data_IF_847761004372
#
_entry.id   IF_847761004372
#
_cell.length_a   1.000
_cell.length_b   1.000
_cell.length_c   1.000
_cell.angle_alpha   90.00
_cell.angle_beta   90.00
_cell.angle_gamma   90.00
#
_symmetry.space_group_name_H-M   'P 1'
#
loop_
_entity.id
_entity.type
_entity.pdbx_description
1 polymer ?
#
# COMPACT_ATOMS: atom_id res chain seq x y z
N UNK A 1 -12.25 -0.23 1.15
CA UNK A 1 -12.10 0.96 1.07
C UNK A 1 -12.43 1.52 -0.13
N UNK A 2 -12.17 1.82 -0.69
CA UNK A 2 -13.09 2.44 -1.97
C UNK A 2 -14.25 2.75 -1.73
N UNK A 3 -14.89 1.99 -1.67
CA UNK A 3 -16.87 2.02 -1.55
C UNK A 3 -16.74 3.15 -0.68
N UNK A 4 -15.64 3.45 0.53
CA UNK A 4 -16.23 4.08 1.98
C UNK A 4 -15.82 5.06 1.37
N UNK A 5 -14.58 5.34 0.52
CA UNK A 5 -14.19 6.89 -0.14
C UNK A 5 -15.70 7.45 -0.82
N UNK A 6 -16.03 6.91 -1.77
CA UNK A 6 -17.14 7.42 -2.06
C UNK A 6 -18.45 7.81 -1.15
N UNK A 7 -18.65 7.54 0.12
CA UNK A 7 -19.48 7.76 0.90
C UNK A 7 -19.33 9.01 1.36
N UNK A 8 -18.15 10.22 1.60
CA UNK A 8 -17.58 11.35 2.02
C UNK A 8 -17.81 11.93 0.32
N UNK A 9 -19.62 12.42 1.08
CA UNK A 9 -19.99 13.43 -0.31
C UNK A 9 -19.37 14.58 -0.22
N UNK A 10 -19.07 15.90 -0.99
CA UNK A 10 -19.15 17.15 -0.45
C UNK A 10 -17.92 17.54 0.34
N UNK A 11 -17.18 16.77 0.99
CA UNK A 11 -16.51 16.95 2.10
C UNK A 11 -14.96 16.74 1.13
N UNK A 12 -13.82 17.85 1.31
CA UNK A 12 -12.47 17.77 1.08
C UNK A 12 -11.65 17.54 1.96
N UNK A 13 -11.38 16.62 3.15
CA UNK A 13 -10.51 16.71 3.94
C UNK A 13 -9.06 16.89 3.13
N UNK A 14 -8.57 18.19 4.71
CA UNK A 14 -7.08 18.28 4.21
C UNK A 14 -6.02 16.65 3.63
N UNK A 15 -5.93 16.18 4.42
CA UNK A 15 -4.88 14.98 4.48
C UNK A 15 -5.98 13.47 4.50
N UNK A 16 -6.05 12.45 3.60
CA UNK A 16 -5.82 11.11 3.54
C UNK A 16 -4.63 10.00 3.29
N UNK A 17 -4.80 9.50 4.58
CA UNK A 17 -3.84 8.24 4.63
C UNK A 17 -4.22 6.81 4.79
N UNK A 18 -3.47 6.42 3.76
CA UNK A 18 -3.93 5.01 3.33
C UNK A 18 -2.80 3.83 4.04
N UNK A 19 -3.34 3.18 4.71
CA UNK A 19 -2.50 1.57 4.83
C UNK A 19 -3.20 0.74 4.41
N UNK A 20 -3.12 0.25 3.24
CA UNK A 20 -3.35 -0.83 2.70
C UNK A 20 -2.59 -1.24 1.95
N UNK A 21 -2.41 -2.89 0.79
CA UNK A 21 -2.05 -3.33 -0.04
C UNK A 21 -1.29 -4.97 0.60
N UNK A 22 -1.57 -4.82 1.86
CA UNK A 22 -1.06 -6.05 3.07
C UNK A 22 -1.52 -7.19 2.63
N UNK A 23 -3.12 -6.92 2.56
CA UNK A 23 -4.05 -8.27 2.10
C UNK A 23 -3.92 -8.46 0.86
N UNK A 24 -3.68 -7.54 -0.17
CA UNK A 24 -3.81 -7.59 -1.02
C UNK A 24 -2.35 -8.65 -1.86
N UNK A 25 -1.57 -9.10 -1.21
CA UNK A 25 -0.52 -9.76 -1.12
C UNK A 25 -1.18 -11.37 -0.73
N UNK A 26 -0.75 -12.39 -1.78
CA UNK A 26 -1.08 -13.54 -1.35
C UNK A 26 0.06 -14.48 -0.27
N UNK A 27 -0.73 -15.39 0.40
CA UNK A 27 0.17 -16.19 1.13
C UNK A 27 1.21 -16.54 0.47
N UNK A 28 2.49 -16.09 1.37
CA UNK A 28 3.52 -16.78 0.87
C UNK A 28 4.14 -16.34 -0.33
N UNK A 29 3.86 -14.67 -0.39
CA UNK A 29 4.20 -13.86 -2.05
C UNK A 29 5.57 -13.82 -2.28
N UNK A 30 5.88 -13.99 -3.56
CA UNK A 30 7.41 -14.30 -4.30
C UNK A 30 7.55 -13.17 -5.10
N UNK A 31 7.01 -11.95 -5.13
CA UNK A 31 7.37 -11.27 -6.80
C UNK A 31 8.14 -10.85 -6.81
N UNK A 32 8.97 -10.54 -7.64
CA UNK A 32 10.31 -10.21 -7.64
C UNK A 32 10.13 -8.54 -8.58
N UNK A 33 11.07 -8.20 -9.23
CA UNK A 33 11.53 -6.56 -9.69
C UNK A 33 10.65 -6.45 -10.72
N UNK A 34 9.93 -5.12 -10.88
CA UNK A 34 8.99 -4.26 -11.84
C UNK A 34 7.57 -4.77 -11.69
N UNK A 35 7.13 -4.13 -12.56
CA UNK A 35 5.15 -3.90 -11.80
C UNK A 35 4.91 -5.65 -12.72
N UNK A 36 5.53 -6.65 -13.77
CA UNK A 36 5.13 -7.87 -13.92
C UNK A 36 5.75 -9.25 -12.99
N UNK A 37 6.73 -8.19 -11.84
CA UNK A 37 7.34 -9.16 -11.41
C UNK A 37 7.00 -10.40 -10.56
N UNK A 38 5.87 -10.78 -10.81
CA UNK A 38 5.44 -12.21 -10.02
C UNK A 38 3.99 -12.59 -9.55
N UNK A 39 3.43 -13.50 -9.11
CA UNK A 39 2.49 -13.88 -8.98
C UNK A 39 1.92 -13.05 -8.01
N UNK A 40 0.70 -12.01 -7.84
CA UNK A 40 0.12 -11.31 -7.08
C UNK A 40 0.68 -10.46 -7.31
N UNK A 41 1.59 -9.53 -7.56
CA UNK A 41 2.37 -8.55 -7.56
C UNK A 41 1.48 -7.30 -8.81
N UNK A 42 1.22 -7.92 -9.78
CA UNK A 42 0.21 -6.95 -10.74
C UNK A 42 -1.37 -7.02 -10.29
N UNK A 43 -1.44 -7.82 -9.77
CA UNK A 43 -2.97 -7.58 -9.18
C UNK A 43 -3.06 -6.70 -7.97
N UNK A 44 -2.55 -7.04 -6.89
CA UNK A 44 -2.67 -6.35 -5.91
C UNK A 44 -1.97 -4.65 -6.28
N UNK A 45 -1.20 -4.51 -7.28
CA UNK A 45 -0.57 -3.10 -7.96
C UNK A 45 -2.33 -2.31 -8.81
N UNK A 46 -2.26 -3.31 -9.51
CA UNK A 46 -4.08 -2.53 -10.16
C UNK A 46 -4.38 -2.23 -8.83
N UNK A 47 -5.05 -3.07 -7.98
CA UNK A 47 -6.48 -2.77 -6.83
C UNK A 47 -5.99 -1.25 -6.37
N UNK A 48 -4.41 -0.99 -6.09
CA UNK A 48 -3.89 0.19 -5.70
C UNK A 48 -3.60 0.83 -6.48
N UNK A 49 -3.78 1.20 -7.66
CA UNK A 49 -3.74 2.29 -9.05
C UNK A 49 -5.16 2.38 -9.11
N UNK A 50 -6.37 1.78 -9.10
CA UNK A 50 -7.58 1.81 -9.12
C UNK A 50 -8.30 2.77 -7.59
N UNK A 51 -8.11 2.53 -6.61
CA UNK A 51 -7.87 3.06 -5.18
C UNK A 51 -7.22 4.44 -5.29
N UNK A 52 -6.15 4.47 -5.67
CA UNK A 52 -5.06 5.83 -5.60
C UNK A 52 -5.81 7.23 -6.81
N UNK A 53 -6.27 6.63 -8.12
CA UNK A 53 -6.93 7.20 -9.32
C UNK A 53 -8.27 7.33 -9.18
N UNK A 54 -8.81 6.76 -8.26
CA UNK A 54 -10.12 7.01 -7.07
C UNK A 54 -10.29 8.07 -6.09
N UNK A 55 -9.06 8.20 -5.74
CA UNK A 55 -9.25 8.96 -4.83
C UNK A 55 -8.79 10.33 -4.97
N UNK A 56 -7.29 10.34 -5.86
CA UNK A 56 -7.07 11.75 -6.52
C UNK A 56 -8.20 12.50 -7.53
N UNK A 57 -9.01 11.95 -8.18
CA UNK A 57 -10.05 11.98 -8.97
C UNK A 57 -11.42 12.86 -7.76
N UNK A 58 -11.53 12.06 -6.69
CA UNK A 58 -12.58 12.69 -5.54
C UNK A 58 -12.20 13.92 -4.74
N UNK A 59 -10.56 13.87 -4.46
CA UNK A 59 -9.93 14.47 -3.64
C UNK A 59 -8.81 15.50 -4.25
N UNK A 60 -9.26 15.97 -5.22
CA UNK A 60 -8.23 17.16 -5.94
C UNK A 60 -7.03 17.58 -4.84
N UNK A 61 -8.12 18.32 -4.30
CA UNK A 61 -7.11 18.94 -3.11
C UNK A 61 -6.45 18.59 -1.88
N UNK A 62 -6.58 17.19 -1.54
CA UNK A 62 -6.62 16.59 -0.82
C UNK A 62 -4.33 16.23 -0.89
N UNK A 63 -4.17 16.40 0.71
CA UNK A 63 -3.00 15.88 0.73
C UNK A 63 -3.15 14.36 0.40
N UNK A 64 -2.60 13.26 -0.39
CA UNK A 64 -2.80 11.97 -0.43
C UNK A 64 -1.59 11.08 0.39
N UNK A 65 -1.72 10.23 1.36
CA UNK A 65 -0.49 9.38 1.95
C UNK A 65 -0.77 8.30 1.73
N UNK A 66 0.24 7.08 1.06
CA UNK A 66 0.17 6.00 1.74
C UNK A 66 1.37 5.47 2.27
N UNK A 67 1.46 4.69 2.82
CA UNK A 67 2.27 3.98 3.61
C UNK A 67 2.70 2.97 2.96
N UNK A 68 4.27 2.25 3.18
CA UNK A 68 4.69 1.15 2.94
C UNK A 68 3.68 0.33 3.20
N UNK A 69 3.60 -0.96 2.08
CA UNK A 69 2.93 -2.28 2.87
C UNK A 69 4.08 -3.00 3.94
N UNK A 70 3.27 -3.19 5.07
CA UNK A 70 3.95 -3.82 6.73
C UNK A 70 5.18 -5.12 5.60
N UNK A 71 6.03 -5.24 6.94
CA UNK A 71 6.56 -6.92 7.07
C UNK A 71 5.54 -7.80 7.31
N UNK A 72 5.80 -8.80 6.63
CA UNK A 72 4.94 -10.09 6.79
C UNK A 72 6.04 -10.95 7.48
N UNK A 73 5.58 -11.93 7.89
CA UNK A 73 5.93 -12.88 8.18
C UNK A 73 6.25 -14.49 7.11
N UNK A 74 5.56 -14.49 6.40
CA UNK A 74 5.54 -14.76 5.22
C UNK A 74 6.07 -14.39 4.14
N UNK A 75 6.58 -13.49 3.84
CA UNK A 75 6.86 -12.40 2.94
C UNK A 75 8.26 -11.78 2.72
N UNK A 76 9.25 -12.83 1.63
CA UNK A 76 11.17 -12.32 2.26
C UNK A 76 10.83 -10.75 2.23
N UNK A 77 12.19 -10.05 2.59
CA UNK A 77 12.57 -8.78 2.98
C UNK A 77 12.22 -8.75 1.92
N UNK A 78 13.27 -9.15 0.94
CA UNK A 78 13.87 -8.28 -0.58
C UNK A 78 12.29 -8.69 -1.44
N UNK A 79 11.74 -9.33 -1.47
CA UNK A 79 10.21 -8.88 -2.13
C UNK A 79 9.09 -7.96 -1.70
N UNK A 80 9.48 -7.54 -0.26
CA UNK A 80 8.43 -6.49 0.48
C UNK A 80 9.20 -5.45 -0.46
N UNK A 81 10.55 -4.99 -0.49
CA UNK A 81 11.23 -4.07 -0.68
C UNK A 81 11.06 -3.59 -2.39
N UNK A 82 10.68 -5.42 -3.01
CA UNK A 82 10.65 -4.88 -4.63
C UNK A 82 9.28 -4.68 -4.65
N UNK A 83 7.98 -4.78 -4.15
CA UNK A 83 7.02 -4.84 -4.23
C UNK A 83 6.30 -2.82 -3.45
N UNK A 84 7.31 -2.55 -2.50
CA UNK A 84 7.71 -1.14 -2.07
C UNK A 84 7.85 -0.17 -3.13
N UNK A 85 8.98 -0.38 -3.45
CA UNK A 85 9.43 0.36 -5.05
C UNK A 85 8.92 0.36 -5.80
N UNK A 86 7.79 -0.16 -6.32
CA UNK A 86 6.55 -0.47 -7.27
C UNK A 86 5.39 0.68 -6.56
N UNK A 87 5.14 0.27 -5.52
CA UNK A 87 4.24 1.21 -5.40
C UNK A 87 4.69 3.02 -4.74
N UNK A 88 5.88 2.77 -4.62
CA UNK A 88 6.29 4.35 -4.59
C UNK A 88 6.23 5.01 -5.68
N UNK A 89 6.86 4.25 -7.00
CA UNK A 89 7.04 4.51 -8.26
C UNK A 89 5.51 5.09 -8.59
N UNK A 90 4.37 4.34 -8.51
CA UNK A 90 3.34 4.22 -8.75
C UNK A 90 2.24 5.67 -7.68
N UNK A 91 2.54 5.49 -6.55
CA UNK A 91 2.16 7.02 -5.79
C UNK A 91 2.97 8.25 -6.54
N UNK A 92 3.84 8.07 -7.01
CA UNK A 92 4.45 8.96 -7.92
C UNK A 92 3.65 9.46 -8.52
N UNK A 93 3.20 8.50 -9.42
CA UNK A 93 2.53 8.74 -10.97
C UNK A 93 0.93 9.59 -10.69
N UNK A 94 0.29 9.43 -9.64
CA UNK A 94 -0.68 9.91 -9.11
C UNK A 94 -0.74 11.17 -8.49
N UNK A 95 0.51 11.41 -8.36
CA UNK A 95 0.64 12.51 -7.09
C UNK A 95 0.40 12.10 -5.27
N UNK A 96 0.37 11.29 -5.22
CA UNK A 96 0.32 10.66 -3.77
C UNK A 96 2.25 10.50 -3.20
N UNK A 97 1.95 10.58 -2.13
CA UNK A 97 2.94 10.86 -1.79
C UNK A 97 3.44 9.57 -0.36
N UNK A 98 4.49 8.50 -0.96
CA UNK A 98 4.86 7.56 0.08
C UNK A 98 5.09 7.80 0.96
N UNK A 99 4.66 6.88 2.16
CA UNK A 99 5.68 6.74 3.16
C UNK A 99 6.23 5.21 3.72
N UNK A 100 7.44 5.34 3.72
CA UNK A 100 8.39 4.28 3.87
C UNK A 100 8.15 4.22 5.70
N UNK A 101 7.35 3.03 5.94
CA UNK A 101 7.21 3.36 7.42
C UNK A 101 8.30 1.74 8.12
N UNK A 102 9.18 0.92 7.05
CA UNK A 102 9.76 -0.30 6.91
C UNK A 102 11.39 0.28 7.26
N UNK A 103 11.66 1.76 7.78
CA UNK A 103 13.28 1.70 8.18
C UNK A 103 12.74 1.69 9.39
N UNK A 104 11.65 1.71 10.81
CA UNK A 104 11.27 1.41 12.00
C UNK A 104 10.65 0.84 12.28
N UNK A 105 9.84 0.03 11.14
CA UNK A 105 9.05 -1.26 11.21
C UNK A 105 9.81 -2.66 10.92
N UNK A 106 10.05 -3.25 12.05
CA UNK A 106 10.65 -4.75 11.95
C UNK A 106 9.71 -6.01 12.09
N UNK A 107 10.22 -7.39 11.77
CA UNK A 107 9.55 -8.46 12.46
C UNK A 107 8.93 -8.72 13.46
N UNK A 108 9.76 -8.30 14.66
CA UNK A 108 9.59 -8.17 15.89
C UNK A 108 8.86 -7.69 16.78
N UNK A 109 8.46 -6.42 15.86
CA UNK A 109 7.43 -5.46 16.32
C UNK A 109 5.89 -5.99 15.67
N UNK A 110 5.79 -7.29 15.03
CA UNK A 110 4.33 -8.57 14.96
C UNK A 110 4.36 -8.65 15.76
N UNK A 111 2.46 -8.83 15.67
CA UNK A 111 1.89 -9.79 16.79
C UNK A 111 2.26 -11.58 16.21
N UNK A 112 1.54 -12.40 16.97
CA UNK A 112 1.87 -13.51 16.91
C UNK A 112 1.51 -13.75 15.35
N UNK A 113 0.41 -13.74 14.82
CA UNK A 113 0.27 -13.89 13.80
C UNK A 113 1.02 -13.40 12.00
N UNK A 114 2.37 -12.64 12.51
CA UNK A 114 3.10 -12.35 11.56
C UNK A 114 2.31 -11.13 10.67
N UNK A 115 1.12 -10.44 10.95
CA UNK A 115 0.56 -9.94 10.16
C UNK A 115 -0.08 -8.22 10.65
N UNK A 116 -0.26 -8.40 12.00
CA UNK A 116 -0.84 -7.44 12.49
C UNK A 116 0.52 -6.63 13.55
N UNK A 117 0.35 -5.45 13.79
CA UNK A 117 1.68 -5.11 14.87
C UNK A 117 1.45 -5.42 16.03
N UNK A 118 2.07 -6.11 17.18
CA UNK A 118 2.16 -6.04 18.52
C UNK A 118 1.36 -4.17 18.99
N UNK A 119 0.35 -4.57 20.69
CA UNK A 119 0.22 -3.40 21.01
C UNK A 119 1.32 -3.08 22.34
#
# INVERSE_FOLDING_TARGET
IKRKLLTYNHHQPKFIHFHVGTNDLPLGYRGGAGYNGGWGKREALHSMADLLSTARTRFPDSTLLVNSVLPRSDIGNTQLVLFNDQLELMCGNFGVTFVNINGSLRRHHLARDGRHLNR
#
